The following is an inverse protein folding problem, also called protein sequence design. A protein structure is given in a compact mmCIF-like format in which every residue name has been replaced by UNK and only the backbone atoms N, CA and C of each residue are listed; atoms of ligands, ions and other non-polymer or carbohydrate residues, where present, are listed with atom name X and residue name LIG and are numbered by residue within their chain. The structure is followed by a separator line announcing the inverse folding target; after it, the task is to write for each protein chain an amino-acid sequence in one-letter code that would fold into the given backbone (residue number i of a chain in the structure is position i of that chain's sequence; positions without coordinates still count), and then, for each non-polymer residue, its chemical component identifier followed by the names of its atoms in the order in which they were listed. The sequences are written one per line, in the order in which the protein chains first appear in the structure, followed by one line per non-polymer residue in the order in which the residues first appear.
data_IF_679489087148
#
_entry.id   IF_679489087148
#
_cell.length_a   1.000
_cell.length_b   1.000
_cell.length_c   1.000
_cell.angle_alpha   90.00
_cell.angle_beta   90.00
_cell.angle_gamma   90.00
#
_symmetry.space_group_name_H-M   'P 1'
#
loop_
_entity.id
_entity.type
_entity.pdbx_description
1 polymer ?
#
# COMPACT_ATOMS: atom_id res chain seq x y z
N UNK A 1 -18.58 -3.56 3.72
CA UNK A 1 -17.73 -3.43 5.05
C UNK A 1 -16.52 -2.82 5.58
N UNK A 2 -15.95 -3.06 4.48
CA UNK A 2 -14.49 -2.56 4.68
C UNK A 2 -14.60 -0.62 4.79
N UNK A 3 -15.04 -0.31 3.76
CA UNK A 3 -15.27 0.94 3.13
C UNK A 3 -16.38 1.49 4.19
N UNK A 4 -16.97 1.02 4.57
CA UNK A 4 -18.13 1.04 5.57
C UNK A 4 -17.43 1.70 6.84
N UNK A 5 -16.47 0.72 7.60
CA UNK A 5 -15.50 0.80 8.31
C UNK A 5 -14.73 2.34 8.58
N UNK A 6 -14.26 2.62 7.53
CA UNK A 6 -13.42 3.85 6.97
C UNK A 6 -14.49 4.61 7.22
N UNK A 7 -15.78 4.62 6.93
CA UNK A 7 -16.80 5.75 7.20
C UNK A 7 -17.24 6.24 8.28
N UNK A 8 -17.04 5.24 9.31
CA UNK A 8 -17.03 5.14 10.86
C UNK A 8 -15.86 6.13 11.38
N UNK A 9 -14.90 5.94 11.15
CA UNK A 9 -14.07 5.79 11.52
C UNK A 9 -12.88 7.27 11.23
N UNK A 10 -13.42 7.64 9.76
CA UNK A 10 -12.95 9.20 9.37
C UNK A 10 -13.41 10.01 9.77
N UNK A 11 -13.38 11.38 9.27
CA UNK A 11 -14.19 12.75 9.24
C UNK A 11 -13.51 13.49 7.68
N UNK A 12 -14.28 14.14 7.23
CA UNK A 12 -13.94 15.03 6.49
C UNK A 12 -12.98 16.17 6.25
N UNK A 13 -12.76 16.76 7.66
CA UNK A 13 -11.79 17.43 8.92
C UNK A 13 -11.10 17.33 9.63
N UNK A 14 -10.26 17.79 9.81
CA UNK A 14 -10.00 17.66 11.77
C UNK A 14 -10.18 17.96 12.68
N UNK A 15 -10.66 17.33 13.78
CA UNK A 15 -11.97 17.30 14.73
C UNK A 15 -13.43 17.35 14.34
N UNK A 16 -13.68 16.73 13.24
CA UNK A 16 -14.64 16.85 12.69
C UNK A 16 -15.33 15.55 13.60
N UNK A 17 -16.45 15.62 13.42
CA UNK A 17 -17.34 13.81 13.86
C UNK A 17 -17.38 13.16 12.36
N UNK A 18 -17.65 11.80 12.43
CA UNK A 18 -17.45 10.93 11.62
C UNK A 18 -19.24 11.39 11.00
N UNK A 19 -19.58 10.61 9.76
CA UNK A 19 -20.86 10.98 9.36
C UNK A 19 -21.26 9.40 8.66
N UNK A 20 -21.78 8.89 9.41
CA UNK A 20 -22.09 7.36 8.87
C UNK A 20 -23.18 7.27 8.12
N UNK A 21 -24.01 8.64 8.18
CA UNK A 21 -25.17 8.45 7.14
C UNK A 21 -25.19 8.51 5.71
N UNK A 22 -23.86 8.84 5.43
CA UNK A 22 -23.58 9.26 3.67
C UNK A 22 -23.29 8.17 3.02
N UNK A 23 -23.44 8.42 1.79
CA UNK A 23 -23.22 7.71 0.74
C UNK A 23 -21.57 7.08 0.91
N UNK A 24 -21.52 5.70 0.68
CA UNK A 24 -20.04 4.85 0.66
C UNK A 24 -19.57 4.93 -1.23
N UNK A 25 -18.97 5.99 -1.66
CA UNK A 25 -18.83 5.69 -2.98
C UNK A 25 -16.55 5.33 -2.99
N UNK A 26 -16.88 4.14 -3.11
CA UNK A 26 -15.25 3.55 -3.70
C UNK A 26 -14.72 4.20 -4.96
N UNK A 27 -15.43 5.08 -5.66
CA UNK A 27 -14.54 5.46 -6.62
C UNK A 27 -13.31 7.08 -6.26
N UNK A 28 -13.93 7.51 -4.74
CA UNK A 28 -13.05 7.95 -3.96
C UNK A 28 -11.53 7.71 -3.23
N UNK A 29 -10.22 7.57 -3.44
CA UNK A 29 -9.20 7.29 -3.14
C UNK A 29 -8.40 8.76 -2.78
N UNK A 30 -7.71 8.64 -1.89
CA UNK A 30 -6.82 9.51 -1.39
C UNK A 30 -5.16 8.61 -1.92
N UNK A 31 -4.69 9.02 -2.85
CA UNK A 31 -3.07 8.22 -3.02
C UNK A 31 -2.01 9.14 -2.71
N UNK A 32 -1.09 8.90 -2.03
CA UNK A 32 0.21 9.37 -1.63
C UNK A 32 1.41 8.86 -2.62
N UNK A 33 2.00 9.38 -3.10
CA UNK A 33 3.32 8.69 -4.19
C UNK A 33 4.34 8.91 -3.11
N UNK A 34 5.66 8.17 -3.24
CA UNK A 34 6.43 7.83 -2.21
C UNK A 34 7.88 7.50 -3.55
N UNK A 35 8.92 8.03 -2.84
CA UNK A 35 10.22 7.27 -3.34
C UNK A 35 10.47 6.58 -2.02
N UNK A 36 11.39 5.55 -2.78
CA UNK A 36 12.01 4.50 -1.70
C UNK A 36 13.65 3.62 -2.17
N UNK A 37 14.04 3.01 -1.70
CA UNK A 37 15.25 2.17 -2.20
C UNK A 37 15.38 1.04 -1.53
N UNK A 38 15.19 -0.23 -2.37
CA UNK A 38 15.54 -1.55 -1.57
C UNK A 38 16.90 -2.34 -2.91
N UNK A 39 17.78 -2.27 -2.20
CA UNK A 39 19.08 -2.45 -2.77
C UNK A 39 19.41 -1.55 -3.50
N UNK A 40 19.93 -1.51 -4.21
CA UNK A 40 20.20 -0.98 -5.37
C UNK A 40 19.42 -0.15 -6.27
N UNK A 41 18.42 -0.41 -6.18
CA UNK A 41 16.75 -0.21 -6.82
C UNK A 41 16.12 1.06 -6.02
N UNK A 42 16.18 1.48 -7.07
CA UNK A 42 15.01 3.07 -6.72
C UNK A 42 13.70 2.74 -6.87
N UNK A 43 12.94 3.03 -6.03
CA UNK A 43 11.27 2.98 -6.19
C UNK A 43 11.05 4.15 -6.21
N UNK A 44 9.71 4.23 -7.14
CA UNK A 44 8.68 5.55 -7.43
C UNK A 44 7.31 5.01 -7.40
N UNK A 45 6.43 4.84 -6.61
CA UNK A 45 5.32 3.78 -6.29
C UNK A 45 4.12 4.86 -5.78
N UNK A 46 2.64 4.80 -6.25
CA UNK A 46 1.45 5.16 -5.30
C UNK A 46 1.06 3.96 -4.41
N UNK A 47 0.73 4.55 -3.59
CA UNK A 47 0.13 3.90 -2.51
C UNK A 47 -1.52 4.61 -1.81
N UNK A 48 -2.93 3.93 -1.50
CA UNK A 48 -4.05 4.81 -1.64
C UNK A 48 -3.58 4.19 0.21
N UNK A 49 -4.29 5.81 0.82
CA UNK A 49 -4.39 5.64 2.61
C UNK A 49 -5.33 6.19 3.19
N UNK A 50 -5.76 5.16 3.85
CA UNK A 50 -7.69 5.48 4.39
C UNK A 50 -7.36 6.65 5.10
N UNK A 51 -6.90 6.87 6.17
CA UNK A 51 -6.52 8.66 7.10
C UNK A 51 -5.62 8.83 7.71
N UNK A 52 -5.55 9.73 7.71
CA UNK A 52 -4.23 10.38 8.71
C UNK A 52 -4.89 11.21 10.26
N UNK A 53 -3.60 10.59 10.62
CA UNK A 53 -4.19 11.06 12.55
C UNK A 53 -4.00 13.12 12.48
N UNK A 54 -5.09 13.88 12.99
CA UNK A 54 -5.04 14.97 13.20
C UNK A 54 -3.35 15.28 13.89
N UNK A 55 -2.82 14.68 14.92
CA UNK A 55 -1.96 15.47 15.07
C UNK A 55 -0.86 15.61 14.72
N UNK A 56 0.18 16.82 14.62
CA UNK A 56 0.74 17.36 13.55
C UNK A 56 1.90 16.44 13.73
N UNK A 57 1.95 15.55 12.71
CA UNK A 57 2.81 14.61 12.11
C UNK A 57 3.29 14.62 10.41
N UNK A 58 4.44 14.82 9.83
CA UNK A 58 4.77 14.65 8.53
C UNK A 58 4.16 13.42 7.80
N UNK A 59 4.01 13.59 6.40
CA UNK A 59 3.28 12.36 5.62
C UNK A 59 5.14 11.93 5.37
N UNK A 60 4.76 10.36 5.56
CA UNK A 60 3.77 9.27 5.63
C UNK A 60 3.87 8.78 7.31
N UNK A 61 4.46 9.68 8.12
CA UNK A 61 4.29 8.92 9.42
C UNK A 61 3.14 9.44 10.74
N UNK A 62 1.89 10.23 9.72
CA UNK A 62 0.75 10.29 10.60
C UNK A 62 -0.24 9.74 9.80
N UNK A 63 0.09 8.80 8.49
CA UNK A 63 -0.94 7.80 8.48
C UNK A 63 -1.13 6.69 8.91
N UNK A 64 -2.77 6.46 8.56
CA UNK A 64 -3.10 5.48 9.38
C UNK A 64 -3.95 4.25 8.82
N UNK A 65 -3.52 2.51 8.43
CA UNK A 65 -4.45 2.35 7.76
C UNK A 65 -5.52 1.81 8.57
N UNK A 66 -6.87 1.37 8.09
CA UNK A 66 -8.25 0.64 8.43
C UNK A 66 -8.33 -0.47 7.98
N UNK A 67 -8.34 -0.99 8.82
CA UNK A 67 -8.74 -3.36 8.25
C UNK A 67 -10.19 -2.96 9.21
N UNK A 68 -10.89 -4.18 9.17
CA UNK A 68 -11.48 -5.35 9.55
C UNK A 68 -11.50 -6.97 9.79
N UNK A 69 -11.49 -7.11 11.09
CA UNK A 69 -11.49 -8.71 10.79
C UNK A 69 -12.19 -9.57 11.74
N UNK A 70 -13.12 -10.50 11.45
CA UNK A 70 -14.05 -11.45 12.65
C UNK A 70 -13.60 -11.05 13.82
N UNK A 71 -13.73 -11.25 14.97
CA UNK A 71 -13.34 -11.70 16.50
C UNK A 71 -12.75 -13.26 16.65
N UNK A 72 -11.40 -13.16 17.18
CA UNK A 72 -10.81 -14.09 16.99
C UNK A 72 -11.89 -14.84 18.27
N UNK A 73 -12.04 -16.18 17.79
CA UNK A 73 -12.34 -17.48 19.04
C UNK A 73 -11.76 -18.52 18.85
N UNK A 74 -11.18 -19.10 17.59
CA UNK A 74 -10.42 -20.39 17.84
C UNK A 74 -9.06 -20.46 17.19
N UNK A 75 -8.21 -21.70 18.11
CA UNK A 75 -7.30 -21.99 17.01
C UNK A 75 -7.28 -21.61 15.37
N UNK A 76 -7.96 -22.05 14.96
CA UNK A 76 -8.12 -22.14 13.41
C UNK A 76 -7.80 -20.78 12.89
N UNK A 77 -8.52 -19.72 13.39
CA UNK A 77 -8.48 -18.24 13.21
C UNK A 77 -7.26 -17.51 13.58
N UNK A 78 -6.13 -18.60 14.58
CA UNK A 78 -4.83 -17.77 14.77
C UNK A 78 -3.93 -17.90 13.26
N UNK A 79 -4.55 -19.65 12.40
CA UNK A 79 -3.09 -19.05 11.47
C UNK A 79 -4.34 -18.13 10.24
N UNK A 80 -5.38 -17.83 10.40
CA UNK A 80 -5.59 -17.27 9.48
C UNK A 80 -5.71 -15.48 9.90
N UNK A 81 -5.20 -15.44 10.94
CA UNK A 81 -4.79 -14.21 11.15
C UNK A 81 -3.38 -13.92 11.42
N UNK A 82 -2.52 -14.90 11.49
CA UNK A 82 -0.85 -14.75 11.00
C UNK A 82 -1.01 -14.50 9.32
N UNK A 83 -1.83 -15.25 8.61
CA UNK A 83 -1.81 -14.62 7.28
C UNK A 83 -1.96 -12.98 6.77
N UNK A 84 -2.93 -13.00 7.76
CA UNK A 84 -3.66 -11.54 7.67
C UNK A 84 -2.72 -10.33 8.04
N UNK A 85 -1.84 -10.66 9.16
CA UNK A 85 -0.78 -9.95 9.78
C UNK A 85 0.28 -9.66 8.60
N UNK A 86 0.54 -10.54 7.97
CA UNK A 86 1.65 -10.75 7.06
C UNK A 86 1.14 -9.60 5.92
N UNK A 87 -0.18 -9.43 5.24
CA UNK A 87 -0.66 -8.49 4.16
C UNK A 87 -0.93 -7.38 4.85
N UNK A 88 -1.17 -6.77 6.16
CA UNK A 88 -1.28 -6.01 6.55
C UNK A 88 0.15 -5.15 6.39
N UNK A 89 1.08 -5.87 7.37
CA UNK A 89 2.64 -5.49 7.61
C UNK A 89 3.27 -5.41 5.93
N UNK A 90 3.17 -6.08 5.31
CA UNK A 90 3.37 -6.01 3.66
C UNK A 90 2.86 -4.55 3.12
N UNK A 91 1.71 -4.20 3.13
CA UNK A 91 1.25 -3.25 2.47
C UNK A 91 1.29 -1.89 3.60
N UNK A 92 1.72 -1.90 4.52
CA UNK A 92 1.56 -0.28 5.70
C UNK A 92 3.17 -0.33 5.54
N UNK A 93 3.79 -1.41 5.67
CA UNK A 93 5.21 -1.08 5.59
C UNK A 93 5.96 -0.51 4.56
N UNK A 94 6.02 -0.94 3.32
CA UNK A 94 6.02 -0.38 2.30
C UNK A 94 6.22 1.23 1.93
N UNK A 95 4.52 1.58 2.19
CA UNK A 95 4.58 3.21 2.22
C UNK A 95 4.80 3.85 3.44
N UNK A 96 5.16 3.18 4.26
CA UNK A 96 6.07 3.72 6.00
C UNK A 96 4.74 3.89 6.74
N UNK A 97 3.56 3.79 6.66
CA UNK A 97 2.24 3.95 7.45
C UNK A 97 2.88 2.89 8.39
N UNK A 98 2.79 3.73 9.98
CA UNK A 98 3.25 3.15 11.27
C UNK A 98 2.34 2.15 12.16
N UNK A 99 0.79 2.61 11.71
CA UNK A 99 -0.03 1.49 12.42
C UNK A 99 -1.25 1.27 11.77
N UNK A 100 -1.69 0.24 12.13
CA UNK A 100 -3.12 -0.56 11.40
C UNK A 100 -4.01 -0.60 12.30
N UNK A 101 -5.15 0.41 12.30
CA UNK A 101 -6.15 -0.39 12.62
C UNK A 101 -7.33 -0.51 12.75
N UNK A 102 -7.68 -1.69 13.40
CA UNK A 102 -8.50 -3.14 12.99
C UNK A 102 -10.16 -2.52 14.30
N UNK A 103 -11.47 -2.66 13.27
CA UNK A 103 -12.40 -2.99 13.94
C UNK A 103 -13.10 -4.76 13.91
N UNK A 104 -12.79 -5.31 14.94
CA UNK A 104 -13.04 -6.84 15.66
C UNK A 104 -14.29 -6.80 15.43
N UNK A 105 -15.26 -6.83 13.96
CA UNK A 105 -16.35 -7.86 14.03
C UNK A 105 -16.97 -9.47 14.48
N UNK A 106 -18.44 -8.63 15.20
CA UNK A 106 -19.36 -9.90 15.43
C UNK A 106 -19.96 -10.41 13.66
N UNK A 107 -20.42 -11.95 14.42
CA UNK A 107 -21.39 -12.81 13.75
C UNK A 107 -22.49 -11.74 12.67
N UNK A 108 -22.82 -10.78 13.74
CA UNK A 108 -24.34 -10.02 13.14
C UNK A 108 -23.62 -8.67 12.26
N UNK A 109 -22.14 -8.61 12.02
CA UNK A 109 -21.51 -7.61 11.10
C UNK A 109 -21.29 -6.48 11.80
N UNK A 110 -21.73 -5.83 13.01
CA UNK A 110 -21.46 -4.82 14.31
C UNK A 110 -19.66 -4.79 14.48
N UNK A 111 -19.41 -3.84 14.35
CA UNK A 111 -18.05 -3.75 15.17
C UNK A 111 -17.87 -3.38 16.95
N UNK A 112 -17.58 -4.61 17.27
CA UNK A 112 -17.32 -4.70 18.55
C UNK A 112 -16.27 -4.00 19.69
N UNK A 113 -15.07 -4.14 18.71
CA UNK A 113 -13.90 -3.36 19.39
C UNK A 113 -12.79 -3.29 18.35
N UNK A 114 -12.08 -2.43 18.88
CA UNK A 114 -10.79 -1.81 18.09
C UNK A 114 -9.64 -2.02 18.42
N UNK A 115 -8.88 -2.85 17.76
CA UNK A 115 -7.33 -3.16 18.33
C UNK A 115 -6.35 -2.03 17.17
N UNK A 116 -5.35 -1.56 17.74
CA UNK A 116 -4.46 -0.98 16.90
C UNK A 116 -2.87 -2.17 17.04
N UNK A 117 -2.46 -2.05 15.67
CA UNK A 117 -0.95 -2.61 15.37
C UNK A 117 -0.04 -2.04 15.18
N UNK A 118 1.31 -1.72 15.47
CA UNK A 118 2.24 -1.17 14.96
C UNK A 118 2.98 -2.11 14.03
N UNK A 119 2.75 -1.51 13.00
CA UNK A 119 3.59 -2.39 11.74
C UNK A 119 4.71 -2.86 11.78
N UNK A 120 5.48 -2.01 12.45
CA UNK A 120 6.96 -2.42 13.20
C UNK A 120 7.07 -3.75 14.12
N UNK A 121 6.01 -3.65 14.78
CA UNK A 121 5.76 -4.59 15.94
C UNK A 121 4.89 -5.78 15.59
N UNK A 122 4.19 -6.04 13.86
CA UNK A 122 3.74 -7.31 13.46
C UNK A 122 3.79 -8.28 13.77
N UNK A 123 5.21 -8.55 13.21
CA UNK A 123 5.67 -9.45 13.13
C UNK A 123 6.28 -10.76 14.94
N UNK A 124 6.73 -9.22 15.55
CA UNK A 124 6.81 -10.03 17.23
C UNK A 124 5.26 -10.65 17.46
N UNK A 125 4.29 -10.46 16.98
CA UNK A 125 3.23 -10.85 17.56
C UNK A 125 2.76 -12.45 17.16
N UNK A 126 3.89 -12.83 16.04
CA UNK A 126 3.97 -14.33 15.66
C UNK A 126 5.27 -14.75 15.43
N UNK A 127 6.14 -14.12 16.27
CA UNK A 127 7.46 -14.81 16.12
C UNK A 127 7.80 -15.95 16.37
N UNK A 128 7.28 -16.47 17.35
CA UNK A 128 7.63 -17.68 18.44
C UNK A 128 6.18 -19.01 18.09
N UNK A 129 5.55 -18.75 16.83
CA UNK A 129 4.73 -19.75 15.90
C UNK A 129 5.56 -20.21 14.74
N UNK A 130 6.04 -21.70 14.87
CA UNK A 130 6.84 -22.62 14.12
C UNK A 130 6.12 -22.16 12.37
N UNK A 131 4.94 -21.50 12.08
CA UNK A 131 4.72 -21.21 10.64
C UNK A 131 4.61 -19.83 10.38
N UNK A 132 5.51 -19.38 11.24
CA UNK A 132 5.13 -17.67 10.74
C UNK A 132 6.15 -16.91 9.30
N UNK A 133 5.73 -16.18 9.30
CA UNK A 133 6.53 -15.56 7.99
C UNK A 133 7.40 -14.81 8.25
N UNK A 134 8.48 -14.52 7.70
CA UNK A 134 9.20 -13.28 8.17
C UNK A 134 9.81 -12.29 7.10
N UNK A 135 9.71 -10.96 7.83
CA UNK A 135 9.85 -9.96 7.20
C UNK A 135 11.45 -9.72 6.08
N UNK A 136 12.06 -10.08 6.59
CA UNK A 136 13.52 -10.72 5.93
C UNK A 136 13.48 -11.38 4.41
N UNK A 137 12.92 -12.61 4.79
CA UNK A 137 12.31 -13.29 3.70
C UNK A 137 11.90 -12.76 2.53
N UNK A 138 10.38 -11.79 3.05
CA UNK A 138 9.42 -11.09 2.26
C UNK A 138 10.65 -9.94 1.33
N UNK A 139 11.17 -9.37 2.08
CA UNK A 139 12.01 -8.42 1.59
C UNK A 139 13.50 -8.93 0.33
N UNK A 140 13.97 -9.60 0.62
CA UNK A 140 14.82 -10.16 0.03
C UNK A 140 14.32 -11.07 -0.93
N UNK A 141 13.42 -11.69 -0.97
CA UNK A 141 12.57 -12.10 -2.60
C UNK A 141 12.23 -10.88 -3.31
N UNK A 142 11.61 -10.16 -2.55
CA UNK A 142 11.40 -8.65 -3.52
C UNK A 142 12.74 -8.56 -4.49
N UNK A 143 14.02 -8.26 -3.44
CA UNK A 143 15.10 -7.67 -4.18
C UNK A 143 15.26 -8.43 -4.79
N UNK A 144 15.48 -10.26 -4.32
CA UNK A 144 16.23 -10.42 -5.96
C UNK A 144 15.13 -10.62 -7.04
N UNK A 145 13.54 -10.49 -6.73
CA UNK A 145 13.14 -10.10 -7.58
C UNK A 145 13.31 -9.03 -8.66
N UNK A 146 13.76 -7.89 -7.98
CA UNK A 146 13.65 -6.53 -8.83
C UNK A 146 15.32 -6.29 -9.87
N UNK A 147 16.22 -7.47 -8.98
CA UNK A 147 17.46 -8.01 -8.91
C UNK A 147 17.37 -8.79 -10.88
N UNK A 148 16.15 -9.71 -10.80
CA UNK A 148 16.23 -10.77 -12.24
C UNK A 148 15.11 -9.54 -12.94
N UNK A 149 14.09 -9.30 -12.75
CA UNK A 149 13.67 -7.99 -13.42
C UNK A 149 14.88 -7.05 -14.40
N UNK A 150 15.75 -6.59 -13.92
CA UNK A 150 16.99 -5.64 -14.59
C UNK A 150 17.45 -6.61 -15.12
N UNK A 151 17.66 -7.97 -15.07
CA UNK A 151 18.57 -8.72 -16.34
C UNK A 151 17.73 -9.00 -17.20
N UNK A 152 16.10 -8.96 -17.05
CA UNK A 152 15.63 -10.13 -17.83
C UNK A 152 14.75 -8.72 -18.90
N UNK A 153 14.71 -7.62 -18.30
CA UNK A 153 14.05 -6.73 -19.13
C UNK A 153 14.56 -5.55 -19.31
N UNK A 154 16.06 -6.02 -20.24
CA UNK A 154 16.77 -5.46 -21.48
C UNK A 154 16.85 -4.14 -22.49
N UNK A 155 15.85 -4.31 -23.04
CA UNK A 155 15.05 -3.57 -24.24
C UNK A 155 13.92 -2.19 -23.60
N UNK A 156 14.52 -0.84 -24.01
CA UNK A 156 13.48 0.18 -23.76
C UNK A 156 13.14 0.59 -24.47
N UNK A 157 11.71 0.15 -24.77
CA UNK A 157 10.75 0.12 -25.54
C UNK A 157 9.32 -0.08 -25.00
N UNK A 158 8.42 0.96 -25.35
CA UNK A 158 7.10 1.24 -24.07
C UNK A 158 6.07 0.14 -25.37
N UNK A 159 6.38 -0.17 -26.16
CA UNK A 159 5.69 -1.22 -27.06
C UNK A 159 6.15 -2.50 -26.98
N UNK A 160 7.19 -3.35 -25.83
CA UNK A 160 7.17 -4.52 -25.50
C UNK A 160 6.81 -4.62 -24.33
N UNK A 161 6.02 -5.63 -23.81
CA UNK A 161 5.99 -6.25 -22.40
C UNK A 161 6.74 -7.51 -21.89
N UNK A 162 7.00 -7.36 -20.98
CA UNK A 162 7.90 -8.39 -20.19
C UNK A 162 6.93 -8.76 -19.40
N UNK A 163 5.93 -10.27 -19.55
CA UNK A 163 4.95 -10.74 -18.91
C UNK A 163 5.63 -11.73 -17.86
N UNK A 164 5.50 -11.59 -16.21
CA UNK A 164 5.92 -12.32 -15.26
C UNK A 164 4.84 -13.12 -14.58
N UNK A 165 4.82 -14.54 -14.39
CA UNK A 165 3.85 -15.17 -13.96
C UNK A 165 4.21 -15.92 -12.85
N UNK A 166 3.26 -15.95 -12.05
CA UNK A 166 4.06 -17.50 -10.79
C UNK A 166 2.71 -17.93 -10.38
N UNK A 167 2.42 -19.01 -9.65
CA UNK A 167 1.59 -19.48 -9.11
C UNK A 167 2.71 -20.66 -8.23
N UNK A 168 1.45 -20.74 -6.80
CA UNK A 168 2.26 -21.27 -5.57
C UNK A 168 2.75 -22.50 -5.65
N UNK A 169 3.96 -22.24 -5.37
CA UNK A 169 4.87 -23.70 -5.44
C UNK A 169 5.65 -23.57 -6.82
N UNK A 170 5.74 -22.61 -7.29
CA UNK A 170 6.42 -22.81 -8.81
C UNK A 170 7.54 -21.34 -8.83
N UNK A 171 8.62 -21.10 -10.11
CA UNK A 171 9.12 -20.08 -9.94
C UNK A 171 8.27 -19.29 -11.29
N UNK A 172 8.71 -18.14 -11.01
CA UNK A 172 8.33 -17.25 -11.75
C UNK A 172 8.78 -17.48 -12.97
N UNK A 173 7.99 -17.31 -13.83
CA UNK A 173 8.14 -17.35 -15.20
C UNK A 173 7.60 -16.35 -16.09
N UNK A 174 8.65 -16.14 -16.96
CA UNK A 174 7.94 -15.18 -18.44
C UNK A 174 7.88 -15.09 -19.74
N UNK A 175 7.19 -14.70 -20.40
CA UNK A 175 7.33 -14.32 -21.62
C UNK A 175 7.63 -12.50 -22.38
N UNK A 176 7.19 -12.68 -23.51
CA UNK A 176 7.37 -11.47 -24.32
C UNK A 176 6.10 -11.06 -25.43
N UNK A 177 5.96 -10.28 -25.29
CA UNK A 177 4.65 -9.69 -25.73
C UNK A 177 5.06 -8.12 -26.59
N UNK A 178 4.50 -8.00 -28.17
CA UNK A 178 4.99 -6.65 -28.60
C UNK A 178 3.76 -6.27 -29.27
N UNK A 179 3.44 -5.04 -28.92
CA UNK A 179 1.91 -4.54 -29.75
C UNK A 179 0.61 -5.10 -29.15
N UNK A 180 0.84 -5.68 -28.21
CA UNK A 180 -0.35 -6.64 -27.65
C UNK A 180 -1.44 -5.84 -26.95
N UNK A 181 -2.33 -6.55 -25.95
CA UNK A 181 -3.05 -6.13 -24.84
C UNK A 181 -2.53 -5.90 -23.59
N UNK A 182 -1.65 -6.45 -23.25
CA UNK A 182 -0.27 -6.42 -22.41
C UNK A 182 0.00 -4.69 -21.87
N UNK A 183 0.16 -4.16 -23.12
CA UNK A 183 0.51 -3.12 -23.14
C UNK A 183 0.03 -1.94 -22.26
N UNK A 184 0.50 -1.05 -21.42
CA UNK A 184 -0.01 -0.69 -20.43
C UNK A 184 0.17 0.98 -20.27
N UNK A 185 1.35 1.32 -21.04
CA UNK A 185 1.57 2.59 -21.29
C UNK A 185 1.14 3.45 -22.48
N UNK A 186 0.27 4.22 -21.52
CA UNK A 186 -0.83 5.12 -23.08
C UNK A 186 0.20 6.29 -23.93
N UNK A 187 0.01 6.08 -24.89
CA UNK A 187 0.44 7.13 -25.91
C UNK A 187 0.80 8.57 -25.40
N UNK A 188 -0.33 9.48 -24.73
CA UNK A 188 -0.42 10.12 -24.35
C UNK A 188 1.18 10.68 -23.14
N UNK A 189 1.14 9.79 -22.46
CA UNK A 189 2.54 9.94 -21.74
C UNK A 189 4.17 9.61 -22.54
N UNK A 190 3.70 8.33 -23.08
CA UNK A 190 5.00 8.33 -23.75
C UNK A 190 5.58 9.12 -25.10
N UNK A 191 4.34 9.95 -25.26
CA UNK A 191 4.47 11.04 -25.76
C UNK A 191 5.24 12.62 -25.32
N UNK A 192 4.86 12.29 -23.93
CA UNK A 192 4.87 13.88 -23.25
C UNK A 192 6.57 13.41 -23.00
N UNK A 193 6.65 12.20 -22.79
CA UNK A 193 8.41 11.95 -22.00
C UNK A 193 9.40 12.05 -23.35
N UNK A 194 8.82 11.85 -23.87
CA UNK A 194 9.85 12.40 -26.01
C UNK A 194 10.02 13.57 -26.13
N UNK A 195 8.70 14.41 -26.08
CA UNK A 195 9.05 15.89 -26.14
C UNK A 195 9.64 16.86 -25.19
N UNK A 196 9.55 16.00 -23.74
CA UNK A 196 10.65 17.21 -22.95
C UNK A 196 11.94 16.89 -22.19
N UNK A 197 12.66 16.91 -23.12
CA UNK A 197 14.46 15.93 -22.85
C UNK A 197 14.74 16.85 -21.58
N UNK A 198 13.70 17.89 -20.98
CA UNK A 198 14.27 19.04 -19.77
C UNK A 198 14.19 17.84 -18.40
N UNK A 199 14.88 17.77 -17.46
CA UNK A 199 14.53 17.39 -15.78
C UNK A 199 13.09 18.04 -15.57
N UNK A 200 12.45 17.34 -14.95
CA UNK A 200 11.56 18.26 -14.73
C UNK A 200 11.78 18.84 -13.34
N UNK A 201 10.92 20.60 -13.36
CA UNK A 201 11.38 21.54 -12.52
C UNK A 201 10.91 20.94 -11.02
N UNK A 202 11.34 21.27 -10.13
CA UNK A 202 10.48 21.36 -8.60
C UNK A 202 9.78 22.19 -8.49
N UNK A 203 8.32 21.19 -7.92
CA UNK A 203 7.97 22.56 -7.78
C UNK A 203 8.03 23.50 -7.06
N UNK A 204 7.52 24.89 -7.30
CA UNK A 204 7.63 25.87 -7.18
C UNK A 204 6.82 26.33 -5.72
N UNK A 205 7.39 26.57 -4.23
CA UNK A 205 7.10 26.86 -2.93
C UNK A 205 6.02 27.63 -3.66
N UNK A 206 4.53 27.47 -2.53
CA UNK A 206 3.52 28.12 -2.28
C UNK A 206 4.02 29.65 -2.20
N UNK A 207 3.43 30.59 -2.86
CA UNK A 207 3.94 32.05 -2.72
C UNK A 207 3.24 31.88 -0.13
N UNK A 208 3.74 32.27 0.00
CA UNK A 208 4.01 32.71 1.46
C UNK A 208 2.49 33.51 1.66
N UNK A 209 1.49 32.86 2.12
CA UNK A 209 0.28 33.41 2.73
C UNK A 209 0.65 33.92 3.78
N UNK A 210 1.01 35.57 3.74
CA UNK A 210 1.13 36.39 4.86
C UNK A 210 -0.39 36.23 5.83
N UNK A 211 0.46 35.92 6.93
CA UNK A 211 -0.23 35.88 8.15
C UNK A 211 -1.22 37.36 8.36
N UNK A 212 -2.43 37.40 8.67
CA UNK A 212 -2.85 38.61 8.99
C UNK A 212 -2.52 39.34 10.20
N UNK A 213 -2.30 40.38 10.65
CA UNK A 213 -1.83 41.16 11.42
C UNK A 213 -3.21 41.33 12.60
#
# INVERSE_FOLDING_TARGET
MGYKFEQYMCAERAGGGAAPGGVVNTNAAYCTVLRARLGPHSLLFAAEVDCADPAPAPAPTRYVELKTTATPTVSAQHRAFRRKLLKWWAQSFLPGVPRVVTGLREPDGSVAALETYETAAMFQLVRDDPGAWQPAACMNFALAFLDFLSHVVTQDDPRLVTLFAWEPGCHVSWTRHRDSDYNFLPTWYTEALTQDPSPPQPPQAPPNLAAPQ
#
